data_IF_079054085013
#
_entry.id   IF_079054085013
#
_cell.length_a   1.000
_cell.length_b   1.000
_cell.length_c   1.000
_cell.angle_alpha   90.00
_cell.angle_beta   90.00
_cell.angle_gamma   90.00
#
_symmetry.space_group_name_H-M   'P 1'
#
loop_
_entity.id
_entity.type
_entity.pdbx_description
1 polymer ?
#
# COMPACT_ATOMS: atom_id res chain seq x y z
N UNK A 1 -21.80 -39.44 6.04
CA UNK A 1 -21.40 -37.57 5.17
C UNK A 1 -20.33 -37.99 4.35
N UNK A 2 -19.25 -38.58 5.76
CA UNK A 2 -17.66 -38.75 5.32
C UNK A 2 -17.58 -39.70 3.82
N UNK A 3 -18.69 -41.06 3.74
CA UNK A 3 -18.24 -41.97 3.03
C UNK A 3 -19.12 -40.99 1.47
N UNK A 4 -20.04 -40.37 1.41
CA UNK A 4 -20.71 -39.59 0.08
C UNK A 4 -19.53 -38.81 -0.33
N UNK A 5 -18.66 -37.93 0.49
CA UNK A 5 -17.38 -37.13 -0.03
C UNK A 5 -16.15 -38.12 -0.46
N UNK A 6 -15.90 -39.26 0.00
CA UNK A 6 -15.19 -40.19 -0.68
C UNK A 6 -15.59 -40.54 -1.78
N UNK A 7 -16.97 -41.13 -2.49
CA UNK A 7 -17.61 -41.68 -3.25
C UNK A 7 -17.01 -40.29 -3.97
N UNK A 8 -17.71 -39.31 -3.95
CA UNK A 8 -17.11 -38.24 -4.94
C UNK A 8 -16.25 -37.81 -5.58
N UNK A 9 -14.98 -37.96 -4.74
CA UNK A 9 -13.56 -37.69 -4.52
C UNK A 9 -12.76 -38.59 -5.72
N UNK A 10 -13.30 -39.65 -5.73
CA UNK A 10 -13.40 -40.64 -6.91
C UNK A 10 -13.54 -40.43 -8.08
N UNK A 11 -14.63 -39.67 -8.11
CA UNK A 11 -15.34 -39.41 -9.42
C UNK A 11 -14.41 -38.30 -10.13
N UNK A 12 -13.71 -37.44 -9.88
CA UNK A 12 -13.08 -36.76 -10.06
C UNK A 12 -11.93 -37.12 -11.14
N UNK A 13 -11.76 -38.36 -10.92
CA UNK A 13 -10.82 -39.41 -12.10
C UNK A 13 -11.60 -40.17 -12.91
N UNK A 14 -12.61 -40.06 -13.30
CA UNK A 14 -13.47 -40.70 -13.93
C UNK A 14 -13.24 -40.13 -15.65
N UNK A 15 -13.22 -40.94 -16.40
CA UNK A 15 -13.16 -41.33 -17.44
C UNK A 15 -14.40 -39.99 -18.33
N UNK A 16 -15.74 -40.62 -18.22
CA UNK A 16 -16.83 -39.19 -18.24
C UNK A 16 -16.35 -38.16 -17.93
N UNK A 17 -16.27 -37.17 -18.39
CA UNK A 17 -16.65 -35.41 -18.14
C UNK A 17 -17.68 -35.00 -17.49
N UNK A 18 -18.91 -35.68 -17.77
CA UNK A 18 -20.26 -35.33 -16.99
C UNK A 18 -20.07 -35.70 -15.51
N UNK A 19 -19.29 -37.11 -15.00
CA UNK A 19 -19.10 -37.78 -13.67
C UNK A 19 -18.23 -36.38 -13.19
N UNK A 20 -17.11 -36.43 -13.77
CA UNK A 20 -16.26 -35.64 -13.12
C UNK A 20 -16.93 -33.86 -13.09
N UNK A 21 -17.73 -33.43 -13.63
CA UNK A 21 -18.10 -31.92 -13.61
C UNK A 21 -19.18 -32.48 -12.64
N UNK A 22 -20.02 -33.28 -12.33
CA UNK A 22 -21.15 -33.29 -11.65
C UNK A 22 -20.08 -33.37 -10.05
N UNK A 23 -19.08 -34.03 -9.68
CA UNK A 23 -18.46 -34.59 -8.78
C UNK A 23 -17.61 -33.38 -8.45
N UNK A 24 -17.29 -32.33 -9.38
CA UNK A 24 -16.53 -30.99 -8.76
C UNK A 24 -17.82 -30.16 -8.13
N UNK A 25 -19.05 -29.93 -8.97
CA UNK A 25 -20.01 -29.13 -8.23
C UNK A 25 -20.43 -29.80 -6.94
N UNK A 26 -20.45 -31.02 -6.68
CA UNK A 26 -20.54 -31.43 -5.42
C UNK A 26 -20.09 -31.11 -4.32
N UNK A 27 -18.54 -31.25 -4.69
CA UNK A 27 -17.37 -30.74 -3.46
C UNK A 27 -17.53 -29.65 -3.47
N UNK A 28 -17.96 -28.22 -4.28
CA UNK A 28 -18.00 -27.06 -3.96
C UNK A 28 -19.19 -26.59 -3.34
N UNK A 29 -20.41 -27.38 -3.65
CA UNK A 29 -21.50 -27.31 -3.09
C UNK A 29 -21.80 -27.86 -1.50
N UNK A 30 -21.33 -28.66 -1.46
CA UNK A 30 -20.98 -29.27 -0.01
C UNK A 30 -19.94 -28.72 0.93
N UNK A 31 -19.19 -27.95 0.25
CA UNK A 31 -17.85 -27.03 1.47
C UNK A 31 -16.87 -27.92 1.32
N UNK A 32 -16.70 -28.91 0.79
CA UNK A 32 -15.96 -30.62 1.18
C UNK A 32 -14.27 -30.07 1.45
N UNK A 33 -13.88 -29.29 2.04
CA UNK A 33 -12.24 -28.78 2.04
C UNK A 33 -11.72 -29.85 2.39
N UNK A 34 -11.83 -31.04 2.68
CA UNK A 34 -11.00 -32.06 2.89
C UNK A 34 -10.89 -32.79 1.63
N UNK A 35 -11.22 -32.14 0.63
CA UNK A 35 -10.71 -32.97 -0.83
C UNK A 35 -9.82 -31.99 -1.44
N UNK A 36 -9.53 -30.93 -1.18
CA UNK A 36 -8.55 -29.59 -2.20
C UNK A 36 -7.67 -30.45 -2.43
N UNK A 37 -7.04 -31.47 -1.60
CA UNK A 37 -5.39 -32.36 -2.48
C UNK A 37 -5.98 -33.11 -3.73
N UNK A 38 -7.69 -33.86 -3.90
CA UNK A 38 -7.73 -34.29 -4.95
C UNK A 38 -8.08 -33.51 -5.79
N UNK A 39 -8.02 -32.30 -6.05
CA UNK A 39 -8.17 -31.47 -6.72
C UNK A 39 -6.41 -31.23 -7.49
N UNK A 40 -5.55 -31.24 -7.00
CA UNK A 40 -4.20 -31.34 -7.81
C UNK A 40 -4.20 -31.56 -9.24
N UNK A 41 -4.82 -33.20 -9.35
CA UNK A 41 -4.36 -33.47 -10.92
C UNK A 41 -5.15 -32.78 -11.98
N UNK A 42 -5.96 -31.72 -11.53
CA UNK A 42 -7.04 -30.86 -12.22
C UNK A 42 -6.07 -29.58 -12.90
N UNK A 43 -5.27 -29.64 -12.06
CA UNK A 43 -4.06 -28.49 -12.11
C UNK A 43 -3.74 -28.33 -13.73
N UNK A 44 -3.66 -29.28 -13.73
CA UNK A 44 -2.79 -29.35 -15.21
C UNK A 44 -4.18 -30.78 -16.34
N UNK A 45 -4.95 -30.37 -16.41
CA UNK A 45 -6.29 -31.05 -16.70
C UNK A 45 -6.08 -29.98 -18.37
N UNK A 46 -6.41 -30.82 -19.22
CA UNK A 46 -6.77 -29.92 -20.79
C UNK A 46 -7.68 -29.65 -20.90
N UNK A 47 -8.72 -29.31 -20.29
CA UNK A 47 -10.16 -28.78 -20.19
C UNK A 47 -9.78 -27.67 -19.33
N UNK A 48 -9.88 -26.51 -19.63
CA UNK A 48 -9.41 -24.94 -19.03
C UNK A 48 -10.23 -24.70 -17.79
N UNK A 49 -11.69 -25.49 -17.97
CA UNK A 49 -12.44 -25.63 -16.88
C UNK A 49 -12.23 -25.96 -15.56
N UNK A 50 -11.25 -27.33 -15.73
CA UNK A 50 -10.90 -27.90 -14.54
C UNK A 50 -9.72 -27.19 -14.14
N UNK A 51 -8.98 -27.03 -14.60
CA UNK A 51 -7.99 -25.99 -14.19
C UNK A 51 -8.57 -25.01 -13.19
N UNK A 52 -9.42 -24.06 -13.68
CA UNK A 52 -10.27 -23.10 -13.36
C UNK A 52 -10.97 -23.67 -11.94
N UNK A 53 -11.11 -24.59 -12.14
CA UNK A 53 -12.12 -25.00 -11.11
C UNK A 53 -10.88 -25.76 -9.59
N UNK A 54 -9.64 -26.35 -10.05
CA UNK A 54 -8.84 -26.37 -8.82
C UNK A 54 -8.10 -25.34 -8.55
N UNK A 55 -7.70 -24.33 -8.95
CA UNK A 55 -7.41 -23.34 -8.84
C UNK A 55 -8.01 -22.55 -7.51
N UNK A 56 -9.77 -22.36 -7.83
CA UNK A 56 -10.55 -21.63 -7.36
C UNK A 56 -11.16 -22.77 -6.03
N UNK A 57 -10.46 -24.14 -6.13
CA UNK A 57 -10.66 -25.03 -4.90
C UNK A 57 -9.73 -24.92 -3.88
N UNK A 58 -8.44 -24.70 -4.29
CA UNK A 58 -7.52 -24.31 -3.76
C UNK A 58 -7.40 -22.95 -3.06
N UNK A 59 -7.78 -21.62 -4.06
CA UNK A 59 -8.23 -20.49 -3.23
C UNK A 59 -9.05 -20.64 -2.22
N UNK A 60 -10.36 -21.37 -1.96
CA UNK A 60 -11.17 -20.92 -1.38
C UNK A 60 -10.34 -21.87 -0.08
N UNK A 61 -10.02 -23.10 0.08
CA UNK A 61 -9.78 -23.92 1.06
C UNK A 61 -8.58 -24.08 1.45
N UNK A 62 -7.47 -23.78 0.54
CA UNK A 62 -6.04 -24.58 0.98
C UNK A 62 -5.85 -23.56 2.30
N UNK A 63 -5.85 -21.82 1.97
CA UNK A 63 -4.94 -21.35 3.60
C UNK A 63 -5.84 -21.86 4.89
N UNK A 64 -6.40 -22.02 4.91
CA UNK A 64 -7.40 -22.33 6.01
C UNK A 64 -7.15 -23.95 6.19
N UNK A 65 -6.51 -24.98 5.66
CA UNK A 65 -6.90 -25.84 5.92
C UNK A 65 -5.84 -27.34 5.07
N UNK A 66 -4.83 -26.35 4.73
CA UNK A 66 -3.73 -27.16 3.82
C UNK A 66 -2.75 -25.95 2.86
N UNK A 67 -2.31 -25.48 3.78
CA UNK A 67 -1.46 -24.04 3.43
C UNK A 67 -0.16 -24.92 2.59
N UNK A 68 0.35 -25.62 3.27
CA UNK A 68 1.19 -26.51 2.21
C UNK A 68 1.02 -26.81 1.23
N UNK A 69 -0.46 -27.24 0.70
CA UNK A 69 -0.70 -27.05 -1.03
C UNK A 69 -0.34 -25.87 -1.80
N UNK A 70 -0.37 -24.80 -1.53
CA UNK A 70 -0.10 -23.97 -2.05
C UNK A 70 1.38 -23.71 -2.70
N UNK A 71 2.37 -24.59 -2.04
CA UNK A 71 3.21 -24.43 -2.52
C UNK A 71 3.46 -24.92 -4.18
N UNK A 72 3.24 -25.91 -3.90
CA UNK A 72 2.58 -26.66 -5.03
C UNK A 72 2.50 -25.31 -6.46
N UNK A 73 1.53 -24.46 -6.18
CA UNK A 73 0.84 -23.29 -7.14
C UNK A 73 2.38 -22.20 -7.42
N UNK A 74 2.69 -22.11 -5.75
CA UNK A 74 3.63 -20.91 -6.27
C UNK A 74 4.70 -21.42 -6.88
N UNK A 75 5.60 -22.69 -7.18
CA UNK A 75 6.43 -22.74 -7.59
C UNK A 75 6.01 -23.47 -9.52
N UNK A 76 4.30 -23.76 -9.77
CA UNK A 76 4.28 -23.44 -11.26
C UNK A 76 5.00 -22.59 -12.15
N UNK A 77 5.00 -23.15 -13.46
CA UNK A 77 5.02 -22.05 -14.22
C UNK A 77 3.36 -21.43 -15.04
N UNK A 78 2.85 -21.72 -14.54
CA UNK A 78 1.39 -21.04 -14.62
C UNK A 78 1.36 -19.99 -13.67
N UNK A 79 0.87 -18.50 -14.50
CA UNK A 79 0.81 -17.34 -14.09
C UNK A 79 -0.38 -16.85 -12.93
N UNK A 80 -1.35 -17.69 -13.69
CA UNK A 80 -2.92 -18.17 -12.67
C UNK A 80 -2.70 -18.66 -11.23
N UNK A 81 -1.66 -19.57 -11.36
CA UNK A 81 -1.61 -20.56 -10.17
C UNK A 81 -1.13 -19.88 -9.20
N UNK A 82 0.31 -19.08 -9.54
CA UNK A 82 0.98 -18.06 -8.85
C UNK A 82 0.29 -16.81 -8.59
N UNK A 83 -0.93 -16.33 -9.23
CA UNK A 83 -1.67 -15.23 -9.16
C UNK A 83 -2.54 -15.69 -7.41
N UNK A 84 -3.19 -16.71 -8.20
CA UNK A 84 -4.33 -17.41 -7.06
C UNK A 84 -3.17 -17.54 -5.46
N UNK A 85 -2.25 -17.99 -5.35
CA UNK A 85 -1.43 -17.87 -4.16
C UNK A 85 -1.31 -16.53 -3.34
N UNK A 86 -0.56 -15.90 -4.18
CA UNK A 86 -0.06 -13.86 -3.78
C UNK A 86 -1.40 -13.78 -3.43
N UNK A 87 -2.96 -13.60 -4.03
CA UNK A 87 -4.27 -13.37 -3.68
C UNK A 87 -4.86 -14.27 -2.01
N UNK A 88 -3.91 -15.13 -1.48
CA UNK A 88 -4.66 -15.89 -0.91
C UNK A 88 -3.37 -15.61 0.82
N UNK A 89 -2.29 -15.21 -0.04
CA UNK A 89 -1.03 -15.02 1.43
C UNK A 89 -2.00 -14.18 3.12
N UNK A 90 -2.39 -13.49 2.60
CA UNK A 90 -2.86 -12.26 3.80
C UNK A 90 -4.03 -13.22 4.44
N UNK A 91 -5.06 -14.56 4.21
CA UNK A 91 -5.73 -15.39 4.59
C UNK A 91 -4.76 -16.53 5.26
N UNK A 92 -3.75 -16.92 5.29
CA UNK A 92 -2.85 -17.82 6.00
C UNK A 92 -2.73 -17.07 7.21
N UNK A 93 -3.29 -18.08 7.89
CA UNK A 93 -3.27 -17.59 10.05
C UNK A 93 -1.35 -18.10 10.10
N UNK A 94 -0.71 -18.81 9.90
CA UNK A 94 0.88 -18.79 9.85
C UNK A 94 1.24 -18.10 8.99
N UNK A 95 2.05 -17.12 10.23
CA UNK A 95 3.17 -15.94 8.83
C UNK A 95 4.53 -16.47 8.55
N UNK A 96 4.64 -17.44 9.51
CA UNK A 96 6.22 -18.03 8.47
C UNK A 96 5.86 -18.84 7.38
N UNK A 97 4.37 -19.94 7.49
CA UNK A 97 4.23 -20.10 5.85
C UNK A 97 4.26 -19.51 4.79
N UNK A 98 2.99 -18.37 5.13
CA UNK A 98 2.94 -17.09 4.37
C UNK A 98 4.23 -16.81 3.75
N UNK A 99 5.19 -16.34 4.53
CA UNK A 99 6.36 -15.44 4.09
C UNK A 99 7.11 -16.66 3.44
N UNK A 100 7.22 -18.05 3.76
CA UNK A 100 7.63 -18.83 2.87
C UNK A 100 7.64 -18.31 1.48
N UNK A 101 6.16 -19.27 1.12
CA UNK A 101 5.33 -18.75 0.18
C UNK A 101 5.15 -17.72 -0.48
N UNK A 102 5.45 -16.41 -0.14
CA UNK A 102 5.67 -15.14 -0.51
C UNK A 102 7.24 -15.40 -0.86
N UNK A 103 8.54 -15.87 -0.59
CA UNK A 103 9.64 -15.91 -1.40
C UNK A 103 9.79 -16.21 -2.00
N UNK A 104 9.13 -17.70 -2.17
CA UNK A 104 8.74 -18.80 -3.77
C UNK A 104 8.76 -17.42 -4.34
N UNK A 105 7.43 -16.95 -4.03
CA UNK A 105 6.90 -15.84 -5.37
C UNK A 105 7.85 -14.93 -5.73
N UNK A 106 8.31 -14.30 -5.35
CA UNK A 106 9.51 -13.40 -5.55
C UNK A 106 10.50 -13.16 -6.88
N UNK A 107 10.40 -14.73 -6.90
CA UNK A 107 10.74 -15.32 -8.74
C UNK A 107 9.98 -14.97 -9.55
N UNK A 108 8.85 -15.14 -9.38
CA UNK A 108 7.80 -14.92 -10.77
C UNK A 108 8.21 -13.75 -11.69
N UNK A 109 7.73 -14.12 -12.87
CA UNK A 109 7.95 -12.99 -14.12
C UNK A 109 6.77 -12.34 -13.85
N UNK A 110 5.82 -11.92 -13.07
CA UNK A 110 4.59 -10.95 -13.06
C UNK A 110 4.82 -10.46 -11.74
N UNK A 111 4.71 -9.05 -12.27
CA UNK A 111 5.11 -7.67 -11.31
C UNK A 111 3.86 -7.51 -10.31
N UNK A 112 2.74 -8.08 -10.58
CA UNK A 112 1.56 -8.13 -9.27
C UNK A 112 1.79 -9.32 -8.38
N UNK A 113 2.06 -10.40 -8.43
CA UNK A 113 2.65 -11.58 -8.03
C UNK A 113 3.78 -11.15 -7.14
N UNK A 114 5.12 -10.56 -7.93
CA UNK A 114 6.03 -9.89 -6.96
C UNK A 114 5.62 -8.71 -5.83
N UNK A 115 5.13 -7.70 -6.21
CA UNK A 115 4.46 -7.02 -5.49
C UNK A 115 3.24 -7.49 -4.19
N UNK A 116 2.63 -8.41 -4.64
CA UNK A 116 1.69 -9.02 -3.14
C UNK A 116 2.78 -9.38 -2.66
N UNK A 117 3.68 -10.40 -2.93
CA UNK A 117 4.53 -11.13 -2.08
C UNK A 117 5.55 -10.14 -1.17
N UNK A 118 5.90 -9.11 -1.96
CA UNK A 118 6.43 -8.07 -0.91
C UNK A 118 5.93 -7.47 0.16
N UNK A 119 4.82 -6.81 -0.11
CA UNK A 119 3.62 -6.41 0.59
C UNK A 119 3.36 -7.49 2.07
N UNK A 120 3.07 -8.77 1.75
CA UNK A 120 3.31 -10.12 2.38
C UNK A 120 4.44 -9.97 3.40
N UNK A 121 5.72 -10.09 2.90
CA UNK A 121 6.85 -9.87 3.77
C UNK A 121 6.75 -8.83 4.81
N UNK A 122 6.49 -7.82 4.44
CA UNK A 122 6.71 -6.36 5.16
C UNK A 122 5.68 -6.11 6.11
N UNK A 123 4.40 -6.66 5.74
CA UNK A 123 3.19 -6.22 6.22
C UNK A 123 3.12 -7.28 7.61
N UNK A 124 3.83 -9.06 7.85
CA UNK A 124 4.01 -9.68 8.31
C UNK A 124 5.39 -9.72 9.18
N UNK A 125 5.75 -8.44 8.89
CA UNK A 125 7.36 -8.52 9.72
C UNK A 125 8.47 -9.75 9.95
N UNK A 126 7.62 -10.44 8.90
CA UNK A 126 9.13 -11.14 8.24
C UNK A 126 10.35 -10.88 7.49
N UNK A 127 10.07 -9.67 6.80
CA UNK A 127 11.16 -9.46 6.11
C UNK A 127 12.37 -9.20 6.74
N UNK A 128 13.54 -9.89 5.93
CA UNK A 128 15.42 -9.64 6.65
C UNK A 128 15.81 -8.76 6.15
N UNK A 129 16.56 -7.81 6.88
CA UNK A 129 17.32 -6.69 6.17
C UNK A 129 17.99 -6.60 5.05
N UNK A 130 18.67 -7.79 4.70
CA UNK A 130 19.26 -8.02 3.46
C UNK A 130 17.85 -8.02 2.14
N UNK A 131 17.02 -8.70 2.56
CA UNK A 131 15.30 -8.47 1.40
C UNK A 131 15.10 -7.32 1.41
N UNK A 132 14.94 -6.90 2.90
CA UNK A 132 14.71 -5.24 2.91
C UNK A 132 15.54 -4.07 1.93
N UNK A 133 16.91 -4.28 2.07
CA UNK A 133 17.52 -3.68 1.27
C UNK A 133 17.71 -3.77 -0.50
N UNK A 134 17.48 -4.96 -0.92
CA UNK A 134 17.36 -5.40 -1.78
C UNK A 134 15.69 -5.03 -2.85
N UNK A 135 14.90 -4.84 -1.59
CA UNK A 135 13.52 -4.43 -2.58
C UNK A 135 13.82 -2.87 -2.42
N UNK A 136 14.54 -1.83 -1.76
CA UNK A 136 14.72 -0.42 -2.27
C UNK A 136 15.66 -0.72 -3.39
N UNK A 137 16.48 -1.31 -4.03
CA UNK A 137 17.47 -1.64 -5.40
C UNK A 137 16.48 -1.88 -6.24
N UNK A 138 14.94 -2.45 -6.20
CA UNK A 138 14.30 -2.93 -7.01
C UNK A 138 14.15 -1.97 -8.09
N UNK A 139 13.93 -2.72 -9.59
CA UNK A 139 13.24 -1.84 -10.46
C UNK A 139 11.62 -1.36 -10.66
N UNK A 140 11.45 -2.09 -9.94
CA UNK A 140 9.77 -1.66 -9.79
C UNK A 140 9.63 -0.35 -8.62
N UNK A 141 9.00 0.65 -8.75
CA UNK A 141 9.27 1.64 -8.14
C UNK A 141 7.41 1.16 -6.47
N UNK A 142 7.16 0.42 -6.82
CA UNK A 142 6.01 -0.03 -6.10
C UNK A 142 6.59 -0.87 -4.81
N UNK A 143 7.58 -1.77 -5.40
CA UNK A 143 8.18 -2.74 -4.02
C UNK A 143 9.27 -1.46 -3.41
N UNK A 144 9.74 -0.82 -4.52
CA UNK A 144 10.81 0.40 -3.43
C UNK A 144 10.27 1.00 -2.48
N UNK A 145 8.59 1.41 -2.93
CA UNK A 145 7.76 2.43 -2.06
C UNK A 145 7.57 1.69 -0.64
N UNK A 146 6.98 0.28 -0.93
CA UNK A 146 7.14 -0.54 0.16
C UNK A 146 8.16 -0.67 1.29
N UNK A 147 9.34 -0.91 0.61
CA UNK A 147 10.79 -1.08 1.38
C UNK A 147 11.05 0.40 2.16
N UNK A 148 10.55 1.24 1.20
CA UNK A 148 10.48 2.69 1.67
C UNK A 148 10.21 3.24 3.11
N UNK A 149 8.52 2.90 3.00
CA UNK A 149 7.60 2.66 3.82
C UNK A 149 7.77 2.10 5.52
N UNK A 150 9.06 0.90 5.95
CA UNK A 150 9.31 0.53 6.92
C UNK A 150 10.49 0.26 7.18
N UNK A 151 10.84 1.50 5.89
CA UNK A 151 12.77 1.83 6.64
C UNK A 151 12.80 2.37 7.90
N UNK A 152 13.07 2.36 8.88
CA UNK A 152 13.70 2.95 10.14
C UNK A 152 15.29 3.92 10.15
N UNK A 153 16.25 3.43 8.65
CA UNK A 153 17.32 4.45 8.09
C UNK A 153 17.22 5.86 7.65
N UNK A 154 17.55 6.37 8.38
CA UNK A 154 17.53 8.12 7.86
C UNK A 154 18.52 8.32 6.52
N UNK A 155 19.59 7.73 6.47
CA UNK A 155 20.05 7.65 5.33
C UNK A 155 19.80 7.10 4.41
N UNK A 156 19.40 6.00 4.49
CA UNK A 156 18.92 5.24 3.55
C UNK A 156 17.46 6.05 3.04
N UNK A 157 16.52 6.70 4.17
CA UNK A 157 15.15 7.59 3.66
C UNK A 157 15.87 8.60 2.61
N UNK A 158 17.00 9.63 3.30
CA UNK A 158 17.35 10.85 2.61
C UNK A 158 17.75 10.05 1.15
N UNK A 159 18.40 9.27 0.81
CA UNK A 159 18.55 8.99 -0.53
C UNK A 159 17.20 8.24 -1.13
N UNK A 160 16.57 7.84 -1.02
CA UNK A 160 15.00 7.59 -1.28
C UNK A 160 14.15 9.14 -2.01
N UNK A 161 14.75 10.47 -1.25
CA UNK A 161 14.15 11.61 -1.23
C UNK A 161 14.41 11.85 -2.90
N UNK A 162 15.47 11.42 -3.11
CA UNK A 162 15.91 11.31 -5.30
C UNK A 162 15.51 10.27 -6.01
N UNK A 163 14.88 9.65 -5.35
CA UNK A 163 14.04 8.49 -6.28
C UNK A 163 13.77 8.88 -7.40
N UNK A 164 13.68 8.24 -8.65
CA UNK A 164 13.20 8.90 -9.88
C UNK A 164 11.57 8.66 -10.14
N UNK A 165 10.86 7.66 -9.27
CA UNK A 165 9.52 7.74 -9.29
C UNK A 165 8.99 8.74 -8.08
N UNK A 166 8.01 9.08 -8.12
CA UNK A 166 7.00 10.39 -7.04
C UNK A 166 6.79 10.22 -6.46
N UNK A 167 6.38 8.52 -6.32
CA UNK A 167 5.30 7.93 -4.93
C UNK A 167 6.84 7.17 -3.89
N UNK A 168 7.76 7.11 -4.53
CA UNK A 168 8.92 6.65 -3.90
C UNK A 168 9.33 7.31 -2.72
N UNK A 169 9.76 8.81 -3.79
CA UNK A 169 10.06 10.23 -3.04
C UNK A 169 9.00 10.65 -1.81
N UNK A 170 7.83 10.53 -2.17
CA UNK A 170 6.30 10.82 -1.19
C UNK A 170 6.39 10.28 0.12
N UNK A 171 7.03 8.30 -0.21
CA UNK A 171 6.88 8.14 0.85
C UNK A 171 8.24 7.98 1.99
N UNK A 172 9.24 8.36 1.34
CA UNK A 172 10.54 8.64 2.00
C UNK A 172 10.14 10.24 2.92
N UNK A 173 9.62 11.49 2.10
CA UNK A 173 9.10 12.56 2.95
C UNK A 173 8.26 11.80 3.68
N UNK A 174 7.40 10.94 3.60
CA UNK A 174 6.42 11.02 4.76
C UNK A 174 7.04 10.45 6.10
N UNK A 175 8.14 9.10 6.09
CA UNK A 175 8.70 8.68 6.99
C UNK A 175 9.49 9.75 7.95
N UNK A 176 10.41 10.30 6.85
CA UNK A 176 11.55 11.25 7.44
C UNK A 176 10.55 12.16 8.54
N UNK A 177 8.96 12.96 7.93
CA UNK A 177 8.49 13.80 8.74
C UNK A 177 8.24 12.84 9.60
N UNK A 178 7.93 11.95 10.10
CA UNK A 178 7.31 11.35 11.02
C UNK A 178 8.94 10.90 12.63
N UNK A 179 10.36 11.32 11.86
CA UNK A 179 11.20 11.04 12.80
C UNK A 179 11.52 12.15 13.48
N UNK A 180 12.80 11.87 14.43
CA UNK A 180 13.48 13.16 15.52
C UNK A 180 14.79 13.25 14.56
N UNK A 181 14.60 14.17 13.25
CA UNK A 181 15.96 14.51 12.86
C UNK A 181 17.14 15.47 13.33
N UNK A 182 18.07 15.18 13.12
CA UNK A 182 19.30 16.16 13.37
C UNK A 182 18.95 17.79 11.95
N UNK A 183 19.77 18.43 12.58
CA UNK A 183 19.43 19.76 11.67
C UNK A 183 20.18 19.79 10.26
N UNK A 184 21.44 18.64 9.76
CA UNK A 184 21.19 18.73 8.64
C UNK A 184 20.87 17.47 7.85
N UNK A 185 19.62 16.55 8.73
CA UNK A 185 19.07 15.59 7.89
C UNK A 185 17.75 16.63 7.47
N UNK A 186 17.21 17.78 9.00
CA UNK A 186 16.18 18.54 8.74
C UNK A 186 16.54 19.68 7.10
N UNK A 187 17.32 20.20 7.22
CA UNK A 187 18.08 20.74 6.12
C UNK A 187 17.75 19.78 4.81
N UNK A 188 18.35 18.70 4.51
CA UNK A 188 18.28 17.96 3.84
C UNK A 188 16.90 17.56 3.01
N UNK A 189 15.95 17.39 4.00
CA UNK A 189 14.57 17.51 3.61
C UNK A 189 13.73 18.58 3.31
N UNK A 190 14.26 19.52 3.73
CA UNK A 190 13.75 21.14 3.52
C UNK A 190 13.88 21.23 1.82
N UNK A 191 15.38 20.82 1.49
CA UNK A 191 15.61 21.02 0.46
C UNK A 191 15.28 20.44 -0.77
N UNK A 192 15.05 19.16 -0.22
CA UNK A 192 14.37 17.98 -0.94
C UNK A 192 12.83 18.46 -1.57
N UNK A 193 12.06 18.99 -0.25
CA UNK A 193 10.60 19.48 -0.54
C UNK A 193 10.42 20.69 -1.48
N UNK A 194 11.30 21.54 -1.10
CA UNK A 194 11.52 22.75 -1.96
C UNK A 194 11.34 22.21 -3.73
N UNK A 195 12.69 21.46 -4.01
CA UNK A 195 12.94 21.35 -5.39
C UNK A 195 12.01 20.24 -6.07
N UNK A 196 10.97 19.22 -5.38
CA UNK A 196 9.87 18.69 -5.75
C UNK A 196 8.29 19.19 -5.55
N UNK A 197 7.78 19.49 -6.07
CA UNK A 197 6.35 19.84 -6.11
C UNK A 197 5.89 19.03 -5.43
N UNK A 198 5.80 17.84 -5.87
CA UNK A 198 5.53 15.94 -5.63
C UNK A 198 4.76 16.63 -3.85
N UNK A 199 6.29 16.88 -3.57
CA UNK A 199 6.75 16.25 -1.77
C UNK A 199 5.05 17.41 -1.20
N UNK A 200 5.14 18.55 -1.85
CA UNK A 200 4.75 19.69 -0.48
C UNK A 200 3.29 18.99 -0.61
N UNK A 201 2.76 18.52 -0.71
CA UNK A 201 1.05 17.76 -0.14
C UNK A 201 1.28 17.21 0.90
N UNK A 202 2.98 16.50 0.92
CA UNK A 202 2.90 16.17 2.32
C UNK A 202 3.72 17.16 3.65
N UNK A 203 4.27 17.85 2.97
CA UNK A 203 5.30 18.56 4.15
C UNK A 203 4.24 19.49 4.76
N UNK A 204 3.47 20.19 3.45
CA UNK A 204 2.80 21.61 4.57
C UNK A 204 1.99 21.42 5.83
N UNK A 205 1.05 20.67 5.54
CA UNK A 205 0.26 20.06 6.57
C UNK A 205 0.82 19.55 8.25
N UNK A 206 2.36 18.87 7.99
CA UNK A 206 2.96 18.89 8.71
C UNK A 206 4.51 19.87 9.50
N UNK A 207 4.33 20.64 8.54
CA UNK A 207 5.45 21.57 9.15
C UNK A 207 4.30 22.88 9.56
N UNK A 208 2.93 22.63 9.27
CA UNK A 208 2.19 23.76 10.24
C UNK A 208 2.51 23.07 11.62
N UNK A 209 1.75 21.74 11.63
CA UNK A 209 1.84 20.95 12.97
C UNK A 209 3.18 20.65 13.86
N UNK A 210 4.70 20.71 12.93
CA UNK A 210 6.23 20.94 13.93
C UNK A 210 6.51 22.03 13.89
N UNK A 211 5.72 23.53 13.28
CA UNK A 211 6.60 24.90 13.47
C UNK A 211 7.70 24.54 12.73
N UNK A 212 8.07 24.00 11.67
CA UNK A 212 8.65 24.31 10.66
C UNK A 212 9.54 25.79 10.00
N UNK A 213 10.35 26.38 10.97
CA UNK A 213 10.65 27.95 10.90
C UNK A 213 10.55 28.52 9.31
N UNK A 214 10.90 27.52 8.19
CA UNK A 214 11.39 28.29 6.77
C UNK A 214 9.75 27.93 6.18
N UNK A 215 8.86 27.09 6.63
CA UNK A 215 7.70 27.01 5.55
C UNK A 215 6.93 28.39 5.44
N UNK A 216 7.28 29.36 5.81
CA UNK A 216 6.62 30.97 5.29
C UNK A 216 7.46 31.35 4.08
N UNK A 217 9.10 31.55 4.22
CA UNK A 217 9.68 31.67 3.25
C UNK A 217 9.87 31.63 2.06
N UNK A 218 9.41 29.69 2.32
CA UNK A 218 9.57 28.67 1.45
C UNK A 218 8.04 29.11 0.54
N UNK A 219 7.15 29.49 1.25
CA UNK A 219 5.68 29.73 0.90
C UNK A 219 5.46 31.07 -0.33
N UNK A 220 6.74 32.46 0.29
CA UNK A 220 6.70 33.38 -0.59
C UNK A 220 7.74 33.19 -1.56
N UNK A 221 8.36 32.14 -1.98
CA UNK A 221 9.43 31.78 -3.20
C UNK A 221 8.69 31.29 -4.13
N UNK A 222 7.31 30.57 -3.58
CA UNK A 222 6.53 29.90 -5.00
C UNK A 222 5.86 30.44 -5.93
N UNK A 223 5.30 30.17 -6.76
CA UNK A 223 3.78 31.12 -7.51
C UNK A 223 2.84 31.13 -6.99
N UNK A 224 1.84 32.31 -7.35
CA UNK A 224 0.67 32.12 -6.84
C UNK A 224 -0.15 30.89 -6.89
N UNK A 225 0.38 30.41 -8.07
CA UNK A 225 -0.64 28.47 -8.19
C UNK A 225 -0.29 28.02 -7.32
N UNK A 226 1.46 27.84 -7.13
CA UNK A 226 1.45 26.89 -6.28
C UNK A 226 1.06 27.12 -4.64
N UNK A 227 1.49 28.82 -4.56
CA UNK A 227 0.78 29.07 -2.98
C UNK A 227 -1.21 28.59 -2.84
N UNK A 228 -1.96 28.67 -3.50
CA UNK A 228 -3.57 28.23 -3.48
C UNK A 228 -2.87 26.95 -3.55
N UNK A 229 -2.64 26.26 -3.94
CA UNK A 229 -2.48 25.18 -4.02
C UNK A 229 -2.08 24.03 -2.52
N UNK A 230 -1.06 25.20 -2.11
CA UNK A 230 -0.57 24.48 -0.61
C UNK A 230 -1.35 24.98 0.18
N UNK A 231 -2.00 26.37 0.32
CA UNK A 231 -3.09 26.51 1.38
C UNK A 231 -4.18 25.34 0.97
N UNK A 232 -5.07 25.37 0.19
CA UNK A 232 -5.83 24.48 -0.20
C UNK A 232 -5.64 22.87 0.30
N UNK A 233 -4.03 22.25 0.68
CA UNK A 233 -3.74 21.47 1.17
C UNK A 233 -3.64 21.53 2.95
N UNK A 234 -3.58 22.83 3.04
CA UNK A 234 -3.68 22.98 4.64
C UNK A 234 -5.71 23.22 5.43
N UNK A 235 -6.42 22.67 4.59
CA UNK A 235 -7.87 23.10 4.78
C UNK A 235 -8.31 22.19 5.87
N UNK A 236 -7.82 20.99 6.26
CA UNK A 236 -7.66 20.20 7.45
C UNK A 236 -6.77 20.77 8.35
N UNK A 237 -5.57 21.05 8.27
CA UNK A 237 -4.82 21.66 9.41
C UNK A 237 -4.99 22.86 10.28
N UNK A 238 -5.79 24.03 9.37
CA UNK A 238 -5.93 24.75 9.61
C UNK A 238 -6.75 25.04 11.00
N UNK A 239 -7.37 24.22 11.54
CA UNK A 239 -8.21 24.02 12.76
C UNK A 239 -7.33 23.86 14.26
N UNK A 240 -6.34 23.32 13.82
CA UNK A 240 -4.97 22.84 14.84
C UNK A 240 -3.94 24.26 14.85
N UNK A 241 -4.23 25.06 14.03
CA UNK A 241 -2.97 25.70 13.75
C UNK A 241 -3.30 27.28 14.55
N UNK A 242 -2.35 27.96 15.16
CA UNK A 242 -2.37 29.47 15.65
C UNK A 242 -2.52 30.70 14.75
N UNK A 243 -3.13 31.57 15.02
CA UNK A 243 -3.60 32.47 14.42
C UNK A 243 -2.52 33.46 13.73
N UNK A 244 -1.26 33.57 14.28
CA UNK A 244 -0.01 33.45 14.20
C UNK A 244 0.83 33.00 13.19
N UNK A 245 0.51 31.94 12.89
CA UNK A 245 0.77 31.05 11.88
C UNK A 245 -0.11 31.25 10.62
N UNK A 246 -1.35 31.09 10.90
CA UNK A 246 -2.24 31.76 9.84
C UNK A 246 -2.29 32.77 9.08
N UNK A 247 -1.79 33.87 9.98
CA UNK A 247 -1.55 35.20 9.00
C UNK A 247 -0.05 35.04 8.62
N UNK A 248 0.81 34.43 8.79
CA UNK A 248 1.57 34.17 7.37
C UNK A 248 1.34 33.69 6.57
N UNK A 249 0.52 33.18 6.35
CA UNK A 249 -0.25 32.18 5.10
C UNK A 249 -1.10 33.05 4.31
N UNK A 250 -1.80 34.20 5.21
CA UNK A 250 -2.42 34.78 4.22
C UNK A 250 -1.53 36.38 3.75
N UNK A 251 -1.31 35.97 2.54
CA UNK A 251 -0.67 36.88 1.71
C UNK A 251 -0.82 36.84 0.42
N UNK A 252 -1.36 38.19 -0.33
CA UNK A 252 -1.71 38.31 -1.55
C UNK A 252 -3.19 37.32 -1.97
N UNK A 253 -3.09 36.92 -2.81
CA UNK A 253 -4.22 35.84 -3.35
C UNK A 253 -4.38 34.57 -2.69
N UNK A 254 -3.97 34.49 -1.33
CA UNK A 254 -4.41 32.99 -0.98
C UNK A 254 -5.31 33.73 0.34
N UNK A 255 -5.51 34.80 0.71
CA UNK A 255 -6.01 36.05 1.47
C UNK A 255 -7.78 35.43 1.51
N UNK A 256 -8.18 35.29 0.18
CA UNK A 256 -10.04 34.85 -0.17
C UNK A 256 -10.02 33.42 0.27
N UNK A 257 -9.19 32.60 -0.41
CA UNK A 257 -9.39 31.08 0.15
C UNK A 257 -9.19 30.93 1.51
N UNK A 258 -8.07 31.37 2.43
CA UNK A 258 -8.22 31.40 3.64
C UNK A 258 -9.66 32.09 5.04
N UNK A 259 -9.68 33.13 4.27
CA UNK A 259 -11.22 33.80 4.31
C UNK A 259 -12.75 32.43 5.00
N UNK A 260 -12.09 31.91 3.08
CA UNK A 260 -13.22 30.85 2.72
C UNK A 260 -13.59 30.30 3.68
N UNK A 261 -12.49 29.50 4.14
CA UNK A 261 -12.29 27.99 5.26
C UNK A 261 -12.70 28.42 6.82
N UNK A 262 -11.94 30.01 6.96
CA UNK A 262 -12.49 30.00 8.29
C UNK A 262 -13.89 30.20 8.52
N UNK A 263 -14.88 30.69 7.25
CA UNK A 263 -15.81 30.89 7.61
C UNK A 263 -16.84 29.98 7.64
N UNK A 264 -17.04 29.14 8.34
CA UNK A 264 -17.65 27.76 8.60
C UNK A 264 -17.36 26.62 9.38
N UNK A 265 -16.59 27.45 9.71
CA UNK A 265 -15.66 26.70 11.52
C UNK A 265 -15.97 27.13 12.46
N UNK A 266 -16.10 26.61 13.49
CA UNK A 266 -16.43 27.18 14.39
C UNK A 266 -15.34 26.58 15.33
N UNK A 267 -14.42 27.61 15.01
CA UNK A 267 -13.01 27.86 15.60
C UNK A 267 -12.98 28.57 16.54
N UNK A 268 -13.10 28.97 17.56
CA UNK A 268 -13.34 30.35 18.38
C UNK A 268 -11.87 30.71 18.53
N UNK A 269 -10.54 29.83 18.35
CA UNK A 269 -9.14 30.29 18.23
C UNK A 269 -9.06 31.61 16.92
N UNK A 270 -10.08 31.53 15.69
CA UNK A 270 -9.49 31.86 14.62
C UNK A 270 -10.58 33.36 14.68
N UNK A 271 -11.41 33.70 15.42
CA UNK A 271 -12.93 34.98 15.10
C UNK A 271 -11.94 36.07 15.18
N UNK A 272 -10.61 36.06 15.39
CA UNK A 272 -10.29 37.36 15.66
C UNK A 272 -9.26 37.46 14.06
N UNK A 273 -8.91 36.33 13.36
CA UNK A 273 -8.53 36.62 12.31
C UNK A 273 -9.61 36.75 11.32
N UNK A 274 -10.85 35.94 11.50
CA UNK A 274 -11.37 35.41 10.64
C UNK A 274 -12.22 37.14 10.29
N UNK A 275 -12.60 38.03 11.39
CA UNK A 275 -13.20 39.70 11.32
C UNK A 275 -12.37 40.42 10.89
N UNK A 276 -10.49 40.16 10.85
CA UNK A 276 -9.77 41.17 10.19
C UNK A 276 -9.58 40.73 8.99
N UNK A 277 -9.90 39.58 8.14
CA UNK A 277 -10.07 39.13 7.25
C UNK A 277 -11.14 39.91 6.10
N UNK A 278 -12.42 39.74 6.77
CA UNK A 278 -13.99 40.04 6.54
C UNK A 278 -13.90 41.42 6.06
N UNK A 279 -13.02 42.36 6.90
CA UNK A 279 -12.42 43.68 6.45
C UNK A 279 -12.00 44.17 5.14
N UNK A 280 -10.74 43.11 5.32
CA UNK A 280 -9.53 43.05 4.06
C UNK A 280 -10.45 42.73 2.49
N UNK A 281 -11.25 41.95 2.79
CA UNK A 281 -11.89 41.73 1.53
C UNK A 281 -13.06 42.50 1.14
N UNK A 282 -13.42 43.59 1.57
CA UNK A 282 -14.29 44.63 1.31
C UNK A 282 -13.63 45.91 0.10
#
# INVERSE_FOLDING_TARGET
MVAHIQSTIAKLKHKDVRQRRRAVRILFDSDAYESVEAFSPLLDDKDIWFRNKAIEAYRRWAPKHAPHLLVELANSDQLDAQRCVATVLESIHDSTEAAKLARQLLNSNDDVVVRRAVHQLISSAEVTKSELDAFQQAEDHVVRSYATEVNSNTSNLLVSLQDTHPDVRRQAAASLLGMELTEKENTALQNAINQDDALWKLAVPIALQNRLPNLVDLMRSKSNSQRKFMVQSLKDAVEEADDERLRTLIDGDCTSIVARWLVGRNAAKCDALRTELLFEVR
#
